data_IF_926685316243
#
_entry.id   IF_926685316243
#
_cell.length_a   1.000
_cell.length_b   1.000
_cell.length_c   1.000
_cell.angle_alpha   90.00
_cell.angle_beta   90.00
_cell.angle_gamma   90.00
#
_symmetry.space_group_name_H-M   'P 1'
#
loop_
_entity.id
_entity.type
_entity.pdbx_description
1 polymer ?
#
# COMPACT_ATOMS: atom_id res chain seq x y z
N UNK A 1 -19.50 -88.76 0.55
CA UNK A 1 -19.09 -89.04 2.29
C UNK A 1 -17.44 -88.20 2.84
N UNK A 2 -17.55 -87.02 2.99
CA UNK A 2 -16.77 -86.31 3.35
C UNK A 2 -16.10 -86.62 4.49
N UNK A 3 -14.51 -87.38 4.62
CA UNK A 3 -14.33 -87.62 5.96
C UNK A 3 -13.92 -85.90 6.34
N UNK A 4 -13.92 -85.35 7.59
CA UNK A 4 -13.84 -84.80 8.66
C UNK A 4 -12.45 -84.73 9.12
N UNK A 5 -11.61 -84.49 8.64
CA UNK A 5 -9.87 -84.53 9.77
C UNK A 5 -10.29 -83.88 10.62
N UNK A 6 -10.29 -84.39 11.73
CA UNK A 6 -9.71 -83.64 13.21
C UNK A 6 -8.45 -83.73 13.51
N UNK A 7 -7.46 -82.27 13.52
CA UNK A 7 -6.03 -82.10 13.87
C UNK A 7 -6.45 -81.74 15.24
N UNK A 8 -5.32 -83.04 16.53
CA UNK A 8 -5.02 -82.41 17.75
C UNK A 8 -4.40 -81.30 17.89
N UNK A 9 -5.51 -80.31 18.99
CA UNK A 9 -4.64 -79.03 19.56
C UNK A 9 -3.07 -79.33 20.43
N UNK A 10 -2.16 -79.34 20.11
CA UNK A 10 -0.88 -79.30 21.17
C UNK A 10 -0.70 -78.22 21.64
N UNK A 11 -0.95 -78.36 23.08
CA UNK A 11 -0.61 -77.30 23.49
C UNK A 11 0.79 -76.95 23.60
N UNK A 12 1.01 -75.44 23.35
CA UNK A 12 2.63 -75.13 23.34
C UNK A 12 2.43 -74.76 24.89
N UNK A 13 3.38 -75.72 25.63
CA UNK A 13 3.85 -75.44 27.39
C UNK A 13 4.25 -73.93 27.24
N UNK A 14 3.61 -72.94 28.53
CA UNK A 14 4.69 -72.28 29.08
C UNK A 14 5.73 -71.92 29.43
N UNK A 15 6.71 -71.66 29.06
CA UNK A 15 8.16 -71.21 29.41
C UNK A 15 9.03 -70.39 28.69
N UNK A 16 8.54 -69.11 29.18
CA UNK A 16 9.50 -68.20 28.62
C UNK A 16 8.52 -66.63 28.53
N UNK A 17 8.62 -66.14 29.41
CA UNK A 17 8.99 -64.73 29.87
C UNK A 17 8.70 -63.87 28.97
N UNK A 18 7.49 -63.22 29.78
CA UNK A 18 6.37 -62.09 29.19
C UNK A 18 7.76 -60.96 28.63
N UNK A 19 7.33 -60.29 27.48
CA UNK A 19 7.38 -59.08 27.05
C UNK A 19 6.01 -58.42 26.66
N UNK A 20 6.22 -57.69 28.04
CA UNK A 20 4.82 -56.53 28.08
C UNK A 20 5.20 -55.99 27.11
N UNK A 21 4.32 -55.59 26.23
CA UNK A 21 4.36 -54.44 24.93
C UNK A 21 4.03 -53.48 25.63
N UNK A 22 5.09 -52.49 25.85
CA UNK A 22 5.02 -51.51 26.57
C UNK A 22 3.75 -50.97 25.25
N UNK A 23 3.13 -50.29 25.45
CA UNK A 23 2.78 -48.89 25.14
C UNK A 23 3.48 -47.58 24.99
N UNK A 24 3.91 -47.67 24.17
CA UNK A 24 5.21 -46.15 24.22
C UNK A 24 4.08 -45.14 23.97
N UNK A 25 3.55 -44.58 25.01
CA UNK A 25 2.91 -43.40 24.95
C UNK A 25 3.90 -42.35 24.24
N UNK A 26 3.11 -42.04 23.35
CA UNK A 26 4.28 -40.93 22.79
C UNK A 26 3.38 -39.53 23.31
N UNK A 27 3.29 -39.50 24.31
CA UNK A 27 3.14 -38.52 24.97
C UNK A 27 4.21 -37.41 24.72
N UNK A 28 3.62 -36.63 23.06
CA UNK A 28 4.55 -35.94 22.74
C UNK A 28 4.25 -34.71 23.27
N UNK A 29 5.41 -34.44 24.34
CA UNK A 29 4.46 -33.03 25.46
C UNK A 29 4.02 -31.75 24.69
N UNK A 30 3.01 -30.95 24.30
CA UNK A 30 2.60 -30.10 23.32
C UNK A 30 3.02 -29.10 23.50
N UNK A 31 3.73 -28.39 22.33
CA UNK A 31 5.11 -27.86 22.45
C UNK A 31 4.90 -26.78 23.50
N UNK A 32 5.28 -26.42 24.43
CA UNK A 32 5.12 -25.49 25.80
C UNK A 32 5.36 -24.15 25.03
N UNK A 33 4.70 -23.26 24.84
CA UNK A 33 4.80 -21.66 24.08
C UNK A 33 6.16 -21.40 25.28
N UNK A 34 6.97 -21.34 24.85
CA UNK A 34 8.28 -20.81 25.95
C UNK A 34 8.21 -19.72 25.92
N UNK A 35 8.21 -18.23 26.30
CA UNK A 35 8.20 -17.27 26.94
C UNK A 35 9.86 -16.83 26.28
N UNK A 36 10.04 -18.04 26.56
CA UNK A 36 11.68 -17.49 26.08
C UNK A 36 11.99 -17.74 24.46
N UNK A 37 11.40 -18.41 24.04
CA UNK A 37 11.21 -18.47 22.65
C UNK A 37 10.86 -17.07 22.02
N UNK A 38 9.68 -16.55 22.90
CA UNK A 38 9.29 -14.99 22.17
C UNK A 38 10.33 -14.19 22.51
N UNK A 39 11.02 -13.98 24.14
CA UNK A 39 12.06 -12.92 24.15
C UNK A 39 13.32 -13.34 23.03
N UNK A 40 13.73 -14.52 22.48
CA UNK A 40 14.70 -14.73 21.90
C UNK A 40 14.26 -14.02 20.18
N UNK A 41 13.20 -14.06 19.78
CA UNK A 41 12.59 -13.78 18.24
C UNK A 41 12.29 -12.33 18.65
N UNK A 42 11.48 -11.78 19.44
CA UNK A 42 11.94 -10.29 19.62
C UNK A 42 13.34 -9.38 19.85
N UNK A 43 14.54 -10.20 20.71
CA UNK A 43 15.69 -9.91 20.26
C UNK A 43 16.46 -9.82 18.96
N UNK A 44 15.88 -10.72 17.95
CA UNK A 44 16.20 -11.13 16.46
C UNK A 44 15.62 -10.13 15.86
N UNK A 45 14.20 -9.78 16.38
CA UNK A 45 13.68 -8.49 15.57
C UNK A 45 14.20 -7.53 15.47
N UNK A 46 14.17 -6.86 16.60
CA UNK A 46 15.05 -5.93 17.34
C UNK A 46 16.80 -5.64 16.60
N UNK A 47 17.38 -6.84 16.38
CA UNK A 47 18.52 -6.75 16.09
C UNK A 47 18.77 -6.52 14.65
N UNK A 48 17.70 -6.96 13.99
CA UNK A 48 17.18 -6.90 12.27
C UNK A 48 16.46 -5.33 12.19
N UNK A 49 16.66 -4.85 12.85
CA UNK A 49 15.52 -3.60 12.53
C UNK A 49 16.46 -2.69 12.97
N UNK A 50 16.93 -2.54 13.99
CA UNK A 50 17.90 -1.35 14.65
C UNK A 50 19.39 -1.01 13.68
N UNK A 51 19.67 -1.63 12.53
CA UNK A 51 20.45 -1.22 11.28
C UNK A 51 19.60 -0.39 10.86
N UNK A 52 18.55 -1.07 10.29
CA UNK A 52 17.52 -0.24 9.46
C UNK A 52 16.96 1.21 9.44
N UNK A 53 17.28 0.97 10.87
CA UNK A 53 16.32 2.72 11.62
C UNK A 53 17.81 3.92 11.26
N UNK A 54 17.60 4.34 9.85
CA UNK A 54 18.21 5.41 8.92
C UNK A 54 17.32 6.32 8.86
N UNK A 55 17.84 7.68 9.03
CA UNK A 55 17.02 8.63 8.28
C UNK A 55 16.25 8.39 7.07
N UNK A 56 16.56 8.37 6.28
CA UNK A 56 15.53 7.52 4.67
C UNK A 56 15.00 6.84 4.94
N UNK A 57 15.04 5.39 5.63
CA UNK A 57 14.07 4.49 6.30
C UNK A 57 12.81 4.61 6.78
N UNK A 58 13.03 5.99 8.23
CA UNK A 58 12.53 6.63 9.11
C UNK A 58 11.50 7.38 8.01
N UNK A 59 11.93 8.35 7.22
CA UNK A 59 10.93 9.06 6.08
C UNK A 59 10.39 8.06 4.96
N UNK A 60 11.02 7.05 4.70
CA UNK A 60 9.88 5.65 3.90
C UNK A 60 8.90 5.26 4.83
N UNK A 61 8.81 5.52 6.18
CA UNK A 61 8.01 4.28 6.91
C UNK A 61 6.94 5.46 7.15
N UNK A 62 7.18 6.74 7.29
CA UNK A 62 6.14 7.95 7.06
C UNK A 62 5.65 7.50 5.70
N UNK A 63 6.25 8.20 4.60
CA UNK A 63 5.10 7.66 3.40
C UNK A 63 4.17 6.53 3.21
N UNK A 64 4.75 5.36 3.94
CA UNK A 64 3.82 3.77 4.25
C UNK A 64 3.20 3.91 4.74
N UNK A 65 3.03 4.42 6.13
CA UNK A 65 1.83 4.83 7.41
C UNK A 65 0.74 5.80 6.34
N UNK A 66 1.01 6.75 5.75
CA UNK A 66 0.19 7.58 4.82
C UNK A 66 -0.52 7.11 3.63
N UNK A 67 0.67 6.11 2.61
CA UNK A 67 0.19 5.17 1.65
C UNK A 67 -0.75 4.48 2.19
N UNK A 68 -0.80 3.48 3.47
CA UNK A 68 -1.86 2.51 3.67
C UNK A 68 -2.76 3.47 4.14
N UNK A 69 -2.97 4.51 3.86
CA UNK A 69 -4.04 4.96 4.10
C UNK A 69 -5.48 5.47 2.86
N UNK A 70 -4.02 5.55 1.95
CA UNK A 70 -4.90 5.83 0.25
C UNK A 70 -6.13 4.98 -0.11
N UNK A 71 -7.15 5.09 -0.40
CA UNK A 71 -8.14 4.27 -0.87
C UNK A 71 -8.31 4.69 -1.98
N UNK A 72 -8.74 4.17 -2.82
CA UNK A 72 -8.86 4.22 -3.98
C UNK A 72 -10.50 3.74 -4.07
N UNK A 73 -11.26 4.70 -4.47
CA UNK A 73 -12.93 4.25 -4.80
C UNK A 73 -13.46 4.00 -3.51
N UNK A 74 -13.18 4.60 -2.77
CA UNK A 74 -13.49 3.89 -1.11
C UNK A 74 -13.29 2.77 -0.48
N UNK A 75 -12.83 1.31 -1.57
CA UNK A 75 -12.82 0.50 -0.48
C UNK A 75 -10.82 -0.35 -0.83
N UNK A 76 -11.00 0.27 -2.41
CA UNK A 76 -8.86 -0.49 -2.98
C UNK A 76 -7.92 0.23 -2.22
N UNK A 77 -7.00 -0.56 -1.43
CA UNK A 77 -5.71 -0.54 -0.90
C UNK A 77 -4.21 -0.65 -1.92
N UNK A 78 -4.07 -0.22 -3.37
CA UNK A 78 -3.07 -0.61 -4.32
C UNK A 78 -2.35 0.01 -3.95
N UNK A 79 -2.19 1.30 -3.53
CA UNK A 79 -0.70 1.92 -2.88
C UNK A 79 0.06 0.73 -2.17
N UNK A 80 -0.58 0.52 -0.92
CA UNK A 80 0.88 -0.24 0.33
C UNK A 80 1.32 -1.55 -0.58
N UNK A 81 0.80 -2.17 -0.75
CA UNK A 81 1.37 -3.54 -1.03
C UNK A 81 2.34 -3.42 -1.81
N UNK A 82 1.67 -2.43 -3.03
CA UNK A 82 3.28 -2.36 -3.97
C UNK A 82 4.23 -1.75 -3.40
N UNK A 83 4.17 -0.48 -2.50
CA UNK A 83 5.26 0.05 -2.16
C UNK A 83 6.12 -0.44 -1.28
N UNK A 84 5.41 -1.53 -0.33
CA UNK A 84 6.21 -2.42 0.56
C UNK A 84 6.82 -3.35 -0.56
N UNK A 85 6.58 -3.90 -0.88
CA UNK A 85 6.89 -4.85 -2.61
C UNK A 85 8.36 -4.05 -2.90
N UNK A 86 8.16 -3.15 -3.73
CA UNK A 86 9.46 -2.31 -4.33
C UNK A 86 9.97 -1.85 -3.53
N UNK A 87 10.17 -0.99 -2.42
CA UNK A 87 10.93 -0.11 -0.84
C UNK A 87 11.29 -1.63 -0.71
N UNK A 88 10.68 -2.69 0.55
CA UNK A 88 10.59 -3.44 1.26
C UNK A 88 12.11 -4.81 0.90
N UNK A 89 11.90 -4.83 -0.17
CA UNK A 89 12.25 -6.22 -0.80
C UNK A 89 13.96 -6.20 -0.57
N UNK A 90 14.60 -5.47 -0.51
CA UNK A 90 16.11 -5.59 -0.22
C UNK A 90 16.75 -5.70 0.66
N UNK A 91 16.24 -5.17 2.12
CA UNK A 91 16.34 -5.44 3.40
C UNK A 91 15.49 -5.70 4.25
N UNK A 92 15.96 -7.10 4.65
CA UNK A 92 14.13 -7.38 6.01
C UNK A 92 14.20 -6.41 6.60
N UNK A 93 15.16 -5.70 7.49
CA UNK A 93 14.90 -5.06 8.51
C UNK A 93 14.50 -3.22 7.75
N UNK A 94 14.28 -3.07 6.71
CA UNK A 94 13.41 -2.24 5.89
C UNK A 94 12.40 -2.68 5.86
N UNK A 95 12.09 -3.54 5.62
CA UNK A 95 10.27 -4.20 5.29
C UNK A 95 10.19 -4.72 6.37
N UNK A 96 10.71 -4.91 7.96
CA UNK A 96 9.61 -4.81 8.83
C UNK A 96 9.33 -3.45 9.11
N UNK A 97 10.11 -2.55 9.02
CA UNK A 97 10.28 -0.91 9.33
C UNK A 97 8.43 -0.76 8.00
N UNK A 98 8.82 -1.07 7.10
CA UNK A 98 7.54 -0.61 6.22
C UNK A 98 6.32 -1.14 6.33
N UNK A 99 6.45 -2.80 6.58
CA UNK A 99 5.44 -3.26 7.35
C UNK A 99 4.66 -2.35 8.42
N UNK A 100 5.39 -2.13 9.07
CA UNK A 100 4.70 -2.47 10.94
C UNK A 100 4.27 -0.49 10.37
N UNK A 101 4.62 -0.12 10.08
CA UNK A 101 4.30 1.53 9.53
C UNK A 101 2.95 1.19 8.80
N UNK A 102 2.89 0.73 7.44
CA UNK A 102 1.82 0.34 6.61
C UNK A 102 0.64 -0.45 7.38
N UNK A 103 1.00 -1.32 8.58
CA UNK A 103 0.13 -2.09 9.57
C UNK A 103 -0.73 -1.15 10.48
N UNK A 104 0.17 -0.07 10.99
CA UNK A 104 -0.31 1.39 11.70
C UNK A 104 -1.50 2.00 10.67
N UNK A 105 -0.90 2.21 9.52
CA UNK A 105 -1.40 3.26 8.86
C UNK A 105 -2.92 2.39 8.47
N UNK A 106 -2.88 1.42 8.37
CA UNK A 106 -4.11 0.65 8.39
C UNK A 106 -5.35 0.59 9.25
N UNK A 107 -4.67 0.74 10.52
CA UNK A 107 -5.43 0.62 11.21
C UNK A 107 -6.04 1.50 11.43
N UNK A 108 -5.41 2.76 11.36
CA UNK A 108 -6.32 4.13 11.43
C UNK A 108 -7.38 4.41 10.81
N UNK A 109 -7.46 3.78 9.55
CA UNK A 109 -9.06 4.00 8.63
C UNK A 109 -9.85 2.93 8.61
N UNK A 110 -9.23 1.57 8.79
CA UNK A 110 -9.70 0.14 8.99
C UNK A 110 -10.23 -0.64 9.56
N UNK A 111 -11.29 -1.28 10.17
CA UNK A 111 -11.75 -2.11 11.41
C UNK A 111 -12.50 -3.31 10.72
N UNK A 112 -12.66 -4.37 12.12
CA UNK A 112 -13.20 -5.46 11.72
C UNK A 112 -12.83 -6.69 10.34
N UNK A 113 -13.53 -6.93 9.80
CA UNK A 113 -12.93 -7.91 9.12
C UNK A 113 -11.97 -7.63 7.67
N UNK A 114 -12.35 -6.40 7.51
CA UNK A 114 -11.18 -5.80 6.69
C UNK A 114 -10.23 -5.45 6.73
N UNK A 115 -9.88 -4.96 8.04
CA UNK A 115 -8.68 -4.96 8.28
C UNK A 115 -8.31 -6.29 8.72
N UNK A 116 -8.49 -7.16 9.13
CA UNK A 116 -8.05 -8.68 9.38
C UNK A 116 -7.31 -9.08 7.87
N UNK A 117 -8.46 -9.23 7.05
CA UNK A 117 -8.12 -9.39 5.21
C UNK A 117 -6.82 -8.66 4.74
N UNK A 118 -6.82 -7.55 5.39
CA UNK A 118 -5.81 -6.19 4.71
C UNK A 118 -4.21 -6.85 5.25
N UNK A 119 -4.46 -6.88 6.27
CA UNK A 119 -3.14 -7.34 7.55
C UNK A 119 -2.59 -8.84 7.07
N UNK A 120 -3.59 -9.80 6.98
CA UNK A 120 -3.47 -11.22 6.40
C UNK A 120 -2.47 -10.72 5.42
N UNK A 121 -2.94 -10.27 4.03
CA UNK A 121 -2.73 -9.82 2.97
C UNK A 121 -1.21 -9.47 3.05
N UNK A 122 -1.17 -8.38 3.95
CA UNK A 122 0.11 -7.62 3.40
C UNK A 122 1.25 -8.62 3.87
N UNK A 123 0.84 -9.71 5.30
CA UNK A 123 1.81 -9.99 5.63
C UNK A 123 2.20 -11.14 5.58
N UNK A 124 1.26 -12.37 4.58
CA UNK A 124 1.81 -13.15 3.55
C UNK A 124 2.09 -12.78 2.73
N UNK A 125 2.06 -11.56 2.19
CA UNK A 125 2.73 -11.28 1.08
C UNK A 125 4.29 -10.68 0.90
N UNK A 126 4.28 -10.33 2.03
CA UNK A 126 6.02 -9.65 2.71
C UNK A 126 6.71 -11.38 3.01
N UNK A 127 6.08 -12.17 3.45
CA UNK A 127 6.58 -13.16 3.47
C UNK A 127 7.23 -13.80 2.24
N UNK A 128 5.80 -14.18 0.96
CA UNK A 128 6.10 -14.40 -0.18
C UNK A 128 7.46 -13.92 -0.98
N UNK A 129 7.43 -11.88 -0.50
CA UNK A 129 8.38 -11.87 -1.71
C UNK A 129 10.16 -12.50 -0.92
N UNK A 130 9.88 -12.86 0.25
CA UNK A 130 11.11 -12.58 0.80
C UNK A 130 11.61 -14.03 0.45
N UNK A 131 10.77 -15.00 0.54
CA UNK A 131 11.15 -16.25 0.55
C UNK A 131 11.08 -16.79 -1.40
N UNK A 132 10.71 -16.02 -1.69
CA UNK A 132 10.30 -16.40 -3.40
C UNK A 132 11.98 -16.00 -4.00
N UNK A 133 12.84 -16.10 -4.63
CA UNK A 133 14.24 -15.75 -5.06
C UNK A 133 13.62 -15.73 -6.69
N UNK A 134 13.57 -14.15 -7.15
CA UNK A 134 13.25 -14.00 -8.24
C UNK A 134 14.54 -13.77 -8.88
N UNK A 135 15.23 -14.10 -10.35
CA UNK A 135 16.10 -14.03 -10.80
C UNK A 135 16.40 -12.73 -11.29
N UNK A 136 17.34 -12.07 -11.16
CA UNK A 136 18.06 -10.64 -11.45
C UNK A 136 17.28 -9.89 -12.51
N UNK A 137 17.89 -11.13 -13.36
CA UNK A 137 16.94 -10.62 -15.11
C UNK A 137 15.78 -10.14 -15.02
N UNK A 138 14.66 -10.89 -14.27
CA UNK A 138 13.33 -11.17 -14.49
C UNK A 138 12.93 -10.22 -13.31
N UNK A 139 13.63 -9.17 -12.32
CA UNK A 139 13.13 -8.71 -11.27
C UNK A 139 12.37 -7.68 -11.55
N UNK A 140 12.25 -6.99 -12.78
CA UNK A 140 11.68 -5.49 -13.14
C UNK A 140 9.91 -6.01 -13.39
N UNK A 141 9.64 -7.65 -13.84
CA UNK A 141 8.01 -7.92 -14.18
C UNK A 141 7.92 -8.66 -12.99
N UNK A 142 8.74 -9.78 -12.44
CA UNK A 142 8.42 -10.36 -11.41
C UNK A 142 7.87 -10.05 -10.13
N UNK A 143 8.15 -9.01 -9.80
CA UNK A 143 7.76 -8.98 -8.09
C UNK A 143 6.16 -8.19 -8.68
N UNK A 144 5.97 -7.22 -10.02
CA UNK A 144 4.58 -6.87 -10.28
C UNK A 144 3.63 -7.62 -10.28
N UNK A 145 4.43 -8.90 -10.74
CA UNK A 145 3.44 -9.83 -11.44
C UNK A 145 3.08 -10.97 -10.09
N UNK A 146 3.73 -11.09 -9.37
CA UNK A 146 4.01 -11.83 -7.88
C UNK A 146 2.75 -11.24 -6.88
N UNK A 147 2.58 -9.57 -7.24
CA UNK A 147 1.91 -8.88 -6.21
C UNK A 147 0.36 -9.44 -6.36
N UNK A 148 0.16 -9.04 -8.28
CA UNK A 148 -1.11 -9.22 -8.81
C UNK A 148 -1.41 -10.68 -8.17
N UNK A 149 -0.89 -11.87 -9.07
CA UNK A 149 -1.44 -13.22 -8.15
C UNK A 149 -1.46 -13.45 -7.31
N UNK A 150 -1.11 -13.01 -5.90
CA UNK A 150 -1.17 -13.28 -5.02
C UNK A 150 -2.45 -12.38 -4.30
N UNK A 151 -2.39 -11.37 -4.49
CA UNK A 151 -3.29 -10.51 -3.99
C UNK A 151 -4.99 -11.16 -4.70
N UNK A 152 -4.98 -11.82 -5.86
CA UNK A 152 -6.08 -12.14 -6.54
C UNK A 152 -6.27 -13.43 -5.90
N UNK A 153 -5.23 -14.52 -5.42
CA UNK A 153 -5.32 -15.56 -4.89
C UNK A 153 -5.96 -15.12 -2.98
N UNK A 154 -4.92 -14.57 -2.49
CA UNK A 154 -4.91 -14.41 -1.34
C UNK A 154 -6.80 -13.78 -0.98
N UNK A 155 -6.94 -12.40 -1.49
CA UNK A 155 -8.56 -11.90 -1.34
C UNK A 155 -9.24 -12.16 -2.08
N UNK A 156 -8.89 -13.10 -3.13
CA UNK A 156 -10.17 -13.70 -3.94
C UNK A 156 -10.95 -14.75 -2.85
N UNK A 157 -10.11 -15.57 -2.26
CA UNK A 157 -10.37 -16.74 -1.15
C UNK A 157 -11.12 -16.37 0.22
N UNK A 158 -10.63 -14.90 0.73
CA UNK A 158 -11.31 -14.72 1.54
C UNK A 158 -12.80 -13.70 1.34
N UNK A 159 -13.33 -13.36 0.04
CA UNK A 159 -13.88 -13.24 -0.68
C UNK A 159 -15.23 -14.37 -0.68
N UNK A 160 -14.56 -15.55 -1.31
CA UNK A 160 -15.47 -16.89 -1.20
C UNK A 160 -15.64 -17.23 -0.21
N UNK A 161 -15.23 -16.58 1.20
CA UNK A 161 -15.35 -17.33 2.31
C UNK A 161 -16.26 -16.63 2.86
N UNK A 162 -16.55 -15.42 2.82
CA UNK A 162 -17.35 -14.10 3.25
C UNK A 162 -19.07 -14.27 2.52
N UNK A 163 -18.67 -14.66 0.94
CA UNK A 163 -20.34 -14.87 0.30
C UNK A 163 -19.35 -14.24 -1.26
N UNK A 164 -19.12 -14.85 -1.97
CA UNK A 164 -18.91 -14.61 -3.04
C UNK A 164 -19.92 -13.64 -3.72
N UNK A 165 -19.13 -12.19 -3.92
CA UNK A 165 -20.18 -11.29 -5.10
C UNK A 165 -19.20 -10.79 -6.82
N UNK A 166 -20.11 -10.99 -7.23
CA UNK A 166 -19.26 -10.68 -8.44
C UNK A 166 -19.17 -8.95 -8.50
N UNK A 167 -19.10 -8.19 -7.77
CA UNK A 167 -18.80 -6.77 -7.58
C UNK A 167 -17.72 -7.19 -6.74
N UNK A 168 -17.43 -7.77 -5.58
CA UNK A 168 -16.13 -8.11 -4.60
C UNK A 168 -15.10 -8.93 -5.60
N UNK A 169 -15.10 -9.88 -6.20
CA UNK A 169 -14.09 -10.07 -7.68
C UNK A 169 -13.93 -9.06 -8.66
N UNK A 170 -14.74 -7.89 -8.66
CA UNK A 170 -14.27 -6.98 -9.44
C UNK A 170 -13.40 -5.87 -8.32
N UNK A 171 -13.56 -5.85 -7.16
CA UNK A 171 -12.74 -5.09 -6.54
C UNK A 171 -11.32 -5.68 -5.95
N UNK A 172 -11.25 -7.05 -5.50
CA UNK A 172 -10.30 -7.69 -5.96
C UNK A 172 -9.52 -7.74 -7.04
N UNK A 173 -9.88 -8.15 -8.18
CA UNK A 173 -9.26 -7.88 -9.37
C UNK A 173 -8.70 -6.69 -9.94
N UNK A 174 -9.59 -5.64 -9.71
CA UNK A 174 -9.20 -4.00 -9.73
C UNK A 174 -7.60 -3.94 -8.67
N UNK A 175 -8.12 -3.95 -7.72
CA UNK A 175 -6.56 -3.69 -6.18
C UNK A 175 -5.81 -4.89 -6.92
N UNK A 176 -5.85 -5.77 -7.39
CA UNK A 176 -4.54 -6.71 -7.64
C UNK A 176 -3.99 -5.97 -8.87
N UNK A 177 -4.54 -5.36 -9.68
CA UNK A 177 -3.90 -5.07 -11.26
C UNK A 177 -3.33 -3.68 -10.98
N UNK A 178 -4.34 -2.55 -10.34
CA UNK A 178 -3.47 -1.62 -9.41
C UNK A 178 -2.09 -1.58 -9.00
N UNK A 179 -2.22 -2.69 -8.44
CA UNK A 179 -1.06 -2.64 -7.55
C UNK A 179 -0.01 -3.60 -8.10
N UNK A 180 -0.19 -4.01 -8.87
CA UNK A 180 1.22 -4.96 -9.38
C UNK A 180 1.63 -3.26 -10.50
N UNK A 181 0.76 -2.92 -11.20
CA UNK A 181 1.67 -1.61 -11.98
C UNK A 181 1.89 -0.54 -11.04
N UNK A 182 1.73 -0.36 -9.79
CA UNK A 182 1.86 0.58 -9.10
C UNK A 182 3.57 -0.01 -8.67
N UNK A 183 3.52 -1.87 -8.68
CA UNK A 183 5.12 -1.99 -7.86
C UNK A 183 6.21 -1.26 -9.36
N UNK A 184 5.71 -1.40 -10.47
CA UNK A 184 6.82 -0.61 -11.49
C UNK A 184 7.20 0.76 -10.92
N UNK A 185 6.24 1.60 -11.18
CA UNK A 185 6.38 2.86 -10.38
C UNK A 185 6.77 3.54 -9.46
N UNK A 186 6.95 2.26 -8.28
CA UNK A 186 7.52 2.41 -6.78
C UNK A 186 8.90 1.88 -7.08
N UNK A 187 9.33 0.87 -8.06
CA UNK A 187 10.91 0.46 -8.41
C UNK A 187 10.83 1.68 -8.95
N UNK A 188 11.06 2.27 -10.10
CA UNK A 188 11.28 3.74 -10.73
C UNK A 188 12.03 4.67 -9.64
N UNK A 189 10.67 5.09 -9.11
CA UNK A 189 10.65 6.16 -7.88
C UNK A 189 11.74 5.47 -6.69
N UNK A 190 11.70 4.21 -6.47
CA UNK A 190 12.91 3.68 -5.23
C UNK A 190 14.15 3.66 -6.14
N UNK A 191 14.30 3.53 -7.06
CA UNK A 191 16.02 3.59 -7.58
C UNK A 191 15.95 4.71 -7.52
N UNK A 192 15.65 5.91 -8.44
CA UNK A 192 15.97 7.36 -8.49
C UNK A 192 16.65 7.86 -6.91
N UNK A 193 15.96 7.36 -5.78
CA UNK A 193 15.43 7.80 -4.08
C UNK A 193 16.80 7.40 -4.28
N UNK A 194 17.13 5.76 -4.35
CA UNK A 194 18.52 5.15 -3.97
C UNK A 194 20.25 5.50 -4.09
N UNK A 195 19.67 6.16 -5.66
CA UNK A 195 20.94 6.59 -6.32
C UNK A 195 21.03 7.73 -6.33
N UNK A 196 20.38 8.68 -5.62
CA UNK A 196 19.91 10.20 -5.10
C UNK A 196 20.26 10.71 -6.52
N UNK A 197 19.66 10.10 -7.65
CA UNK A 197 19.35 11.08 -8.85
C UNK A 197 19.21 12.86 -8.50
N UNK A 198 19.51 13.85 -9.32
CA UNK A 198 20.00 15.01 -9.86
C UNK A 198 18.01 15.29 -9.92
N UNK A 199 17.73 16.12 -9.42
CA UNK A 199 16.64 16.87 -10.19
C UNK A 199 17.02 16.91 -11.59
N UNK A 200 18.01 17.35 -12.09
CA UNK A 200 17.98 17.77 -13.77
C UNK A 200 18.38 16.46 -14.22
N UNK A 201 18.60 15.04 -14.02
CA UNK A 201 18.84 14.14 -14.66
C UNK A 201 17.30 13.19 -14.58
N UNK A 202 16.57 13.34 -14.19
CA UNK A 202 14.68 13.01 -14.53
C UNK A 202 14.44 12.99 -16.05
N UNK A 203 14.37 11.76 -16.31
CA UNK A 203 13.89 11.12 -17.34
C UNK A 203 12.07 11.55 -16.96
N UNK A 204 11.71 11.25 -18.92
CA UNK A 204 10.18 11.46 -18.17
C UNK A 204 9.57 10.50 -17.54
N UNK A 205 9.92 8.94 -17.08
CA UNK A 205 9.54 7.93 -16.26
C UNK A 205 9.53 8.38 -14.96
N UNK A 206 10.95 8.96 -14.45
CA UNK A 206 10.88 9.23 -12.71
C UNK A 206 10.03 10.53 -12.76
N UNK A 207 9.79 11.39 -13.35
CA UNK A 207 9.15 12.30 -13.40
C UNK A 207 7.29 11.93 -12.49
N UNK A 208 6.66 11.12 -13.89
CA UNK A 208 5.52 10.37 -13.65
C UNK A 208 5.80 9.39 -12.79
N UNK A 209 6.77 8.71 -12.37
CA UNK A 209 6.70 7.93 -11.24
C UNK A 209 6.29 8.56 -10.03
N UNK A 210 7.38 9.78 -10.02
CA UNK A 210 7.12 10.55 -8.45
C UNK A 210 5.99 11.24 -8.58
N UNK A 211 5.20 11.94 -9.98
CA UNK A 211 4.00 12.25 -9.34
C UNK A 211 2.69 11.28 -8.72
N UNK A 212 2.82 9.91 -9.56
CA UNK A 212 1.90 8.81 -9.27
C UNK A 212 2.17 8.87 -7.48
N UNK A 213 3.49 9.05 -6.92
CA UNK A 213 4.04 8.73 -5.45
C UNK A 213 2.95 9.83 -5.06
N UNK A 214 2.87 11.02 -5.32
CA UNK A 214 2.70 12.30 -4.81
C UNK A 214 1.15 12.32 -4.99
N UNK A 215 0.64 11.49 -5.90
CA UNK A 215 -1.30 11.27 -5.94
C UNK A 215 -1.47 10.68 -4.62
N UNK A 216 -0.60 9.36 -4.63
CA UNK A 216 -0.85 8.24 -3.35
C UNK A 216 -0.39 8.95 -2.30
N UNK A 217 0.32 9.83 -1.95
CA UNK A 217 0.51 10.84 -0.74
C UNK A 217 -0.80 11.41 -0.68
N UNK A 218 -1.24 12.75 -1.56
CA UNK A 218 -2.35 13.12 -1.30
C UNK A 218 -3.80 12.11 -0.81
N UNK A 219 -3.58 11.12 -1.70
CA UNK A 219 -5.06 10.11 -1.27
C UNK A 219 -5.25 10.03 0.23
N UNK A 220 -3.47 9.58 0.86
CA UNK A 220 -3.74 9.04 1.83
C UNK A 220 -3.65 10.19 2.96
N UNK A 221 -3.69 11.66 2.52
CA UNK A 221 -3.69 12.08 3.24
C UNK A 221 -5.41 13.18 3.47
N UNK A 222 -6.42 12.63 2.63
CA UNK A 222 -7.36 13.18 2.00
C UNK A 222 -8.61 12.73 3.60
N UNK A 223 -8.50 11.60 4.25
CA UNK A 223 -9.18 11.52 5.63
C UNK A 223 -8.54 12.48 7.24
N UNK A 224 -8.09 13.15 6.44
CA UNK A 224 -6.89 14.00 7.90
C UNK A 224 -7.69 15.24 7.61
N UNK A 225 -8.91 15.98 8.42
CA UNK A 225 -9.77 16.80 8.34
C UNK A 225 -9.01 17.74 9.90
N UNK A 226 -8.36 18.94 10.06
CA UNK A 226 -8.00 19.97 11.23
C UNK A 226 -8.66 20.88 11.04
N UNK A 227 -9.74 21.13 11.88
CA UNK A 227 -10.79 22.62 11.83
C UNK A 227 -11.34 22.29 10.20
N UNK A 228 -11.50 21.59 9.92
CA UNK A 228 -12.56 21.69 8.82
C UNK A 228 -11.81 21.91 7.19
N UNK A 229 -10.66 21.83 7.32
CA UNK A 229 -9.70 21.96 6.57
C UNK A 229 -8.74 20.19 6.17
N UNK A 230 -8.77 20.23 4.73
CA UNK A 230 -8.73 18.96 4.37
C UNK A 230 -6.89 18.79 4.04
N UNK A 231 -6.15 18.24 4.95
CA UNK A 231 -4.68 17.79 4.24
C UNK A 231 -4.32 17.37 3.09
N UNK A 232 -5.06 16.36 2.78
CA UNK A 232 -4.98 16.16 1.40
C UNK A 232 -5.23 17.35 0.18
N UNK A 233 -5.91 17.93 0.45
CA UNK A 233 -6.90 19.32 -0.62
C UNK A 233 -5.75 20.56 -0.27
N UNK A 234 -4.76 20.54 1.07
CA UNK A 234 -3.54 21.83 1.12
C UNK A 234 -2.52 21.13 -0.04
N UNK A 235 -2.39 19.69 0.16
CA UNK A 235 -1.25 19.38 -0.07
C UNK A 235 -1.41 19.26 -1.39
N UNK A 236 -2.24 19.07 -2.09
CA UNK A 236 -2.70 19.21 -3.30
C UNK A 236 -2.34 20.77 -3.82
N UNK A 237 -2.84 21.60 -3.47
CA UNK A 237 -2.14 22.92 -3.65
C UNK A 237 -1.01 23.35 -4.03
N UNK A 238 -0.82 23.38 -2.43
CA UNK A 238 1.14 22.84 -2.53
C UNK A 238 2.09 22.61 -3.38
N UNK A 239 1.21 21.35 -3.63
CA UNK A 239 2.14 21.33 -5.07
C UNK A 239 2.04 21.60 -6.36
N UNK A 240 0.29 22.15 -6.91
CA UNK A 240 0.43 22.88 -8.07
C UNK A 240 0.79 24.05 -8.25
N UNK A 241 1.38 25.13 -7.04
CA UNK A 241 1.70 26.15 -6.73
C UNK A 241 3.27 26.38 -7.05
N UNK A 242 3.89 24.99 -6.65
CA UNK A 242 4.93 24.74 -6.50
C UNK A 242 5.78 23.89 -8.45
N UNK A 243 4.67 23.59 -8.75
CA UNK A 243 4.86 23.00 -9.99
C UNK A 243 4.72 24.09 -11.04
N UNK A 244 4.11 24.99 -10.52
CA UNK A 244 4.11 26.79 -11.65
C UNK A 244 5.00 27.20 -11.08
N UNK A 245 5.65 27.30 -10.11
CA UNK A 245 6.66 28.13 -9.45
C UNK A 245 8.71 27.56 -10.51
N UNK A 246 8.25 26.33 -9.95
CA UNK A 246 9.53 26.01 -10.86
C UNK A 246 9.78 25.46 -12.65
N UNK A 247 8.61 24.95 -12.54
CA UNK A 247 8.34 24.39 -13.93
C UNK A 247 7.50 25.32 -14.97
N UNK A 248 6.66 26.08 -14.51
CA UNK A 248 5.55 27.05 -15.06
C UNK A 248 4.34 26.06 -15.27
N UNK A 249 3.61 26.57 -16.35
CA UNK A 249 2.32 26.40 -17.09
C UNK A 249 2.41 24.94 -17.28
N UNK A 250 2.89 24.15 -18.40
CA UNK A 250 2.86 22.83 -18.70
C UNK A 250 2.79 21.89 -17.54
N UNK A 251 3.87 22.31 -16.63
CA UNK A 251 3.89 21.06 -15.40
C UNK A 251 2.91 21.65 -14.28
N UNK A 252 2.89 22.50 -13.78
CA UNK A 252 1.58 23.00 -13.45
C UNK A 252 -0.02 22.09 -13.54
N UNK A 253 0.09 22.33 -14.90
CA UNK A 253 -1.31 21.96 -15.25
C UNK A 253 -0.94 20.32 -14.55
N UNK A 254 -0.30 19.98 -15.18
CA UNK A 254 -0.04 18.14 -15.51
C UNK A 254 -0.39 17.66 -14.16
N UNK A 255 0.04 18.52 -13.28
CA UNK A 255 -0.25 18.47 -11.33
C UNK A 255 -1.25 18.91 -11.32
N UNK A 256 -2.33 19.70 -11.43
CA UNK A 256 -3.19 20.02 -11.17
C UNK A 256 -4.07 18.81 -11.85
N UNK A 257 -4.67 18.70 -12.84
CA UNK A 257 -5.08 17.25 -13.69
C UNK A 257 -4.62 16.35 -12.67
N UNK A 258 -3.42 15.54 -12.58
CA UNK A 258 -3.60 14.61 -11.21
C UNK A 258 -4.01 14.87 -9.88
N UNK A 259 -3.81 15.91 -8.90
CA UNK A 259 -4.39 16.40 -8.07
C UNK A 259 -5.94 16.31 -8.45
N UNK A 260 -6.58 16.45 -9.11
CA UNK A 260 -7.95 17.09 -9.42
C UNK A 260 -8.44 15.02 -9.77
N UNK A 261 -7.82 14.38 -9.82
CA UNK A 261 -8.47 12.92 -10.45
C UNK A 261 -8.70 12.55 -8.91
N UNK A 262 -7.77 13.01 -7.82
CA UNK A 262 -8.26 12.96 -6.71
C UNK A 262 -9.26 12.31 -5.94
N UNK A 263 -9.61 13.74 -6.00
CA UNK A 263 -11.31 13.80 -5.38
C UNK A 263 -12.37 12.59 -6.27
N UNK A 264 -12.28 13.65 -7.76
CA UNK A 264 -12.68 12.79 -8.49
C UNK A 264 -13.30 11.40 -8.56
N UNK A 265 -11.74 10.40 -8.58
CA UNK A 265 -12.37 8.78 -7.86
C UNK A 265 -12.93 8.52 -7.01
N UNK A 266 -12.68 9.83 -5.61
CA UNK A 266 -13.42 9.55 -4.18
C UNK A 266 -14.94 9.75 -3.79
N UNK A 267 -15.76 10.66 -4.86
CA UNK A 267 -16.91 10.72 -5.27
C UNK A 267 -17.73 10.59 -6.34
N UNK A 268 -18.73 9.76 -6.05
CA UNK A 268 -19.89 9.65 -7.40
C UNK A 268 -19.97 11.02 -8.48
N UNK A 269 -20.26 12.16 -8.12
CA UNK A 269 -20.35 13.57 -7.80
C UNK A 269 -19.07 14.28 -9.17
N UNK A 270 -19.16 14.33 -10.22
CA UNK A 270 -18.46 14.52 -11.34
C UNK A 270 -17.55 15.46 -11.14
N UNK A 271 -16.47 15.20 -11.75
CA UNK A 271 -15.40 16.26 -12.71
C UNK A 271 -14.84 17.52 -12.08
N UNK A 272 -15.57 18.23 -10.93
CA UNK A 272 -15.36 19.35 -10.91
C UNK A 272 -14.05 19.90 -10.23
N UNK A 273 -13.70 19.35 -8.86
CA UNK A 273 -12.12 19.52 -8.62
C UNK A 273 -11.05 18.94 -10.00
N UNK A 274 -11.04 18.25 -11.06
CA UNK A 274 -10.52 18.09 -11.69
C UNK A 274 -9.86 18.96 -12.70
N UNK A 275 -11.59 19.79 -13.19
CA UNK A 275 -11.49 20.91 -13.92
C UNK A 275 -10.69 22.18 -13.20
N UNK A 276 -10.97 22.30 -11.91
CA UNK A 276 -10.61 23.35 -10.68
C UNK A 276 -9.15 23.38 -10.90
N UNK A 277 -8.56 22.17 -10.79
CA UNK A 277 -6.88 22.23 -10.10
C UNK A 277 -6.37 22.00 -11.64
N UNK A 278 -6.54 21.53 -12.51
CA UNK A 278 -6.09 21.97 -13.68
C UNK A 278 -6.05 22.82 -14.21
N UNK A 279 -7.36 23.92 -14.54
CA UNK A 279 -7.51 25.44 -15.20
C UNK A 279 -6.51 26.11 -13.81
N UNK A 280 -6.91 25.88 -12.35
CA UNK A 280 -6.00 26.68 -11.37
C UNK A 280 -4.48 26.50 -11.72
N UNK A 281 -3.79 25.44 -12.02
CA UNK A 281 -2.45 25.09 -12.25
C UNK A 281 -2.12 25.93 -13.75
N UNK A 282 -3.13 25.70 -14.55
CA UNK A 282 -2.28 26.26 -15.81
C UNK A 282 -2.49 27.90 -15.62
N UNK A 283 -3.53 28.23 -15.26
CA UNK A 283 -3.23 29.93 -14.77
C UNK A 283 -2.38 30.65 -13.88
N UNK A 284 -2.10 29.71 -12.64
CA UNK A 284 -1.03 29.67 -11.60
C UNK A 284 0.55 29.69 -12.11
N UNK A 285 0.63 28.98 -13.44
CA UNK A 285 2.33 29.02 -14.17
C UNK A 285 2.36 29.79 -15.39
N UNK A 286 0.68 30.03 -16.20
CA UNK A 286 0.69 30.93 -16.99
C UNK A 286 1.27 32.54 -16.63
N UNK A 287 0.96 32.62 -14.99
CA UNK A 287 1.63 34.11 -14.41
C UNK A 287 2.38 33.90 -14.01
N UNK A 288 3.25 32.56 -13.67
CA UNK A 288 4.54 32.81 -13.37
C UNK A 288 5.23 34.01 -13.26
N UNK A 289 5.44 34.71 -15.07
CA UNK A 289 6.05 35.39 -15.22
C UNK A 289 6.04 36.52 -14.58
N UNK A 290 4.88 37.14 -13.70
CA UNK A 290 4.33 38.04 -13.13
C UNK A 290 5.30 37.78 -11.66
N UNK A 291 5.93 36.74 -11.57
CA UNK A 291 6.74 36.33 -9.95
C UNK A 291 5.61 35.37 -8.91
N UNK A 292 5.79 35.67 -7.87
CA UNK A 292 5.09 34.61 -6.44
C UNK A 292 3.68 35.20 -6.62
N UNK A 293 3.51 36.81 -6.80
CA UNK A 293 2.38 37.19 -6.20
C UNK A 293 1.17 36.55 -7.63
N UNK A 294 2.08 36.83 -8.89
CA UNK A 294 1.35 36.45 -9.96
C UNK A 294 0.77 34.46 -10.22
N UNK A 295 1.82 33.82 -9.62
CA UNK A 295 1.28 32.83 -9.22
C UNK A 295 -0.80 32.27 -8.37
N UNK A 296 0.01 32.51 -7.45
CA UNK A 296 -1.00 32.71 -6.12
C UNK A 296 -2.38 33.44 -6.95
N UNK A 297 -2.53 34.93 -7.65
CA UNK A 297 -3.78 34.86 -8.12
C UNK A 297 -3.84 34.22 -9.62
N UNK A 298 -3.30 33.78 -10.25
CA UNK A 298 -3.48 32.81 -11.26
C UNK A 298 -3.95 31.74 -10.63
N UNK A 299 -3.66 31.30 -9.22
CA UNK A 299 -4.41 30.04 -8.90
C UNK A 299 -5.53 30.41 -8.40
N UNK A 300 -5.82 31.29 -7.76
CA UNK A 300 -6.80 31.53 -7.17
C UNK A 300 -7.77 32.04 -7.96
N UNK A 301 -7.90 32.59 -9.15
CA UNK A 301 -8.39 33.08 -10.18
C UNK A 301 -9.22 31.80 -10.94
N UNK A 302 -8.44 30.79 -11.49
CA UNK A 302 -9.02 29.11 -11.53
C UNK A 302 -9.92 28.80 -10.62
N UNK A 303 -9.75 28.87 -9.41
CA UNK A 303 -10.24 28.57 -8.56
C UNK A 303 -11.64 29.28 -8.64
N UNK A 304 -11.73 30.37 -8.74
CA UNK A 304 -12.78 31.41 -8.59
C UNK A 304 -13.95 31.40 -10.08
N UNK A 305 -13.15 30.94 -10.93
CA UNK A 305 -13.42 30.60 -12.34
C UNK A 305 -14.18 29.53 -12.56
N UNK A 306 -14.05 28.41 -12.30
CA UNK A 306 -14.83 27.05 -11.78
C UNK A 306 -16.11 27.17 -10.61
N UNK A 307 -15.33 27.74 -9.69
CA UNK A 307 -16.39 28.02 -8.29
C UNK A 307 -17.74 29.04 -8.34
N UNK A 308 -17.78 29.78 -9.93
CA UNK A 308 -19.17 30.03 -10.44
C UNK A 308 -19.59 29.33 -11.35
N UNK A 309 -19.40 28.30 -11.04
CA UNK A 309 -20.48 27.05 -12.29
C UNK A 309 -20.86 26.20 -11.22
N UNK A 310 -20.28 26.42 -9.84
CA UNK A 310 -21.02 25.48 -8.63
C UNK A 310 -21.39 25.51 -7.18
N UNK A 311 -22.94 25.98 -7.31
CA UNK A 311 -23.65 26.58 -6.63
C UNK A 311 -23.57 26.39 -4.69
N UNK A 312 -22.28 25.71 -4.58
CA UNK A 312 -21.97 25.12 -3.63
C UNK A 312 -21.08 26.31 -2.89
N UNK A 313 -21.55 27.34 -2.03
CA UNK A 313 -20.78 28.17 -1.47
C UNK A 313 -19.93 27.58 0.02
N UNK A 314 -20.20 26.93 0.37
CA UNK A 314 -19.82 26.63 2.01
C UNK A 314 -18.43 25.43 1.27
N UNK A 315 -17.82 24.69 0.07
CA UNK A 315 -16.92 23.98 -0.23
C UNK A 315 -16.01 25.16 -1.17
N UNK A 316 -16.25 26.37 -1.45
CA UNK A 316 -15.75 27.31 -2.24
C UNK A 316 -15.22 28.24 -1.27
N UNK A 317 -15.85 28.35 -0.13
CA UNK A 317 -15.19 29.04 1.44
C UNK A 317 -13.93 28.12 2.10
N UNK A 318 -14.11 26.99 2.47
CA UNK A 318 -13.50 26.31 2.79
C UNK A 318 -11.84 26.02 2.04
N UNK A 319 -11.77 26.18 0.12
CA UNK A 319 -11.43 26.30 -0.76
C UNK A 319 -10.28 27.57 -0.58
N UNK A 320 -10.79 28.94 -0.40
CA UNK A 320 -9.98 29.62 -0.21
C UNK A 320 -9.11 29.59 1.00
N UNK A 321 -9.54 29.42 1.85
CA UNK A 321 -8.51 28.86 3.51
C UNK A 321 -7.80 27.72 3.21
N UNK A 322 -7.84 27.21 2.25
CA UNK A 322 -7.02 25.94 2.00
C UNK A 322 -5.60 26.47 1.12
N UNK A 323 -6.22 27.40 0.24
CA UNK A 323 -5.36 27.72 -0.84
C UNK A 323 -4.56 29.28 -0.23
N UNK A 324 -5.19 29.39 1.63
CA UNK A 324 -4.15 30.77 2.13
C UNK A 324 -3.01 29.93 3.00
N UNK A 325 -3.32 28.56 3.69
CA UNK A 325 -2.18 27.81 3.95
C UNK A 325 -1.20 27.28 2.87
N UNK A 326 -1.34 27.09 1.79
CA UNK A 326 -0.62 26.62 0.27
C UNK A 326 0.22 27.50 -0.01
#
# INVERSE_FOLDING_TARGET
MERTEVYPYQRVSDSGLGKRVRHRQISNPLPRLSFQKGREQLTALFNTVRPAVIPMNLMLSLVGFILARAFVLGELLPFVFAFVVALGRRDPGRTILLTGSASLGMMTITGGLQLVTNLFTLLSLVIIIQVVKIPADRQWWGYPLITSAFLIVCKGLFSVIQGPSFYQGMVVTFEALISGVLVFVFNIAGEAVQIRKSIADFQFEDVTAFLIVAVGIAMGLNDIGIMGLNAGSVFCRVSILLAAYLWGSGAATMVGVMAGLIPSLASSIFTQFLGMYALSGLLAGLFGSLGRVGIIVGFLLGNLALAMFVPETRTNVLGIWETAIA
#
